data_IF_039816274993
#
_entry.id   IF_039816274993
#
_cell.length_a   1.000
_cell.length_b   1.000
_cell.length_c   1.000
_cell.angle_alpha   90.00
_cell.angle_beta   90.00
_cell.angle_gamma   90.00
#
_symmetry.space_group_name_H-M   'P 1'
#
loop_
_entity.id
_entity.type
_entity.pdbx_description
1 polymer ?
#
# COMPACT_ATOMS: atom_id res chain seq x y z
N UNK A 1 -18.11 16.46 12.63
CA UNK A 1 -17.13 16.57 10.82
C UNK A 1 -17.61 16.94 10.12
N UNK A 2 -17.52 18.16 9.02
CA UNK A 2 -18.03 17.44 7.95
C UNK A 2 -17.02 16.34 6.68
N UNK A 3 -18.31 15.53 5.81
CA UNK A 3 -17.60 13.96 5.45
C UNK A 3 -16.11 14.83 4.77
N UNK A 4 -15.72 16.25 4.65
CA UNK A 4 -14.81 16.32 3.71
C UNK A 4 -13.27 16.38 4.61
N UNK A 5 -13.30 16.66 6.23
CA UNK A 5 -12.47 16.35 7.37
C UNK A 5 -12.19 14.82 7.55
N UNK A 6 -13.59 14.18 7.24
CA UNK A 6 -13.30 12.79 7.62
C UNK A 6 -12.17 12.34 6.44
N UNK A 7 -12.30 12.31 5.17
CA UNK A 7 -11.40 12.18 3.83
C UNK A 7 -10.32 12.70 4.02
N UNK A 8 -9.71 14.01 4.62
CA UNK A 8 -8.66 14.47 4.99
C UNK A 8 -7.88 13.94 5.91
N UNK A 9 -8.56 13.61 7.24
CA UNK A 9 -8.16 12.75 7.96
C UNK A 9 -7.51 11.40 7.82
N UNK A 10 -8.55 10.88 7.47
CA UNK A 10 -8.06 9.21 6.68
C UNK A 10 -7.07 9.56 5.93
N UNK A 11 -7.31 10.46 4.64
CA UNK A 11 -6.16 10.65 3.59
C UNK A 11 -4.61 11.11 4.28
N UNK A 12 -4.64 11.79 5.37
CA UNK A 12 -3.27 11.89 6.32
C UNK A 12 -2.98 10.57 6.89
N UNK A 13 -3.88 9.85 7.59
CA UNK A 13 -3.50 8.75 7.84
C UNK A 13 -2.91 7.80 7.01
N UNK A 14 -3.00 7.78 5.66
CA UNK A 14 -2.80 6.56 4.93
C UNK A 14 -1.50 7.05 4.54
N UNK A 15 -1.61 8.77 4.23
CA UNK A 15 0.09 9.18 3.39
C UNK A 15 1.21 9.49 4.27
N UNK A 16 0.83 9.11 6.32
CA UNK A 16 1.62 9.08 7.15
C UNK A 16 1.74 7.38 7.26
N UNK A 17 0.88 6.49 6.91
CA UNK A 17 1.30 5.42 7.36
C UNK A 17 2.51 5.05 5.76
N UNK A 18 2.04 5.35 4.72
CA UNK A 18 2.79 4.73 3.31
C UNK A 18 4.38 5.30 3.80
N UNK A 19 4.46 6.92 4.09
CA UNK A 19 5.82 7.16 4.19
C UNK A 19 6.36 6.83 5.07
N UNK A 20 6.01 6.39 6.06
CA UNK A 20 6.55 5.69 7.32
C UNK A 20 6.85 4.07 6.95
N UNK A 21 6.07 3.14 6.03
CA UNK A 21 6.75 2.27 5.77
C UNK A 21 7.64 2.55 4.65
N UNK A 22 7.56 3.24 3.73
CA UNK A 22 8.64 3.49 2.66
C UNK A 22 9.86 4.11 3.68
N UNK A 23 10.10 4.10 4.48
CA UNK A 23 11.16 4.81 4.98
C UNK A 23 11.55 3.45 6.07
N UNK A 24 11.00 2.69 6.09
CA UNK A 24 11.38 1.71 6.71
C UNK A 24 11.97 0.13 5.63
N UNK A 25 11.49 0.15 5.07
CA UNK A 25 11.75 -0.64 3.90
C UNK A 25 13.46 0.16 3.29
N UNK A 26 13.33 1.43 2.83
CA UNK A 26 14.75 2.09 2.89
C UNK A 26 15.56 1.60 4.39
N UNK A 27 15.68 1.70 4.72
CA UNK A 27 16.08 1.24 6.48
C UNK A 27 16.72 0.01 6.04
N UNK A 28 15.61 -0.80 5.94
CA UNK A 28 15.77 -2.35 6.20
C UNK A 28 17.05 -2.70 4.63
N UNK A 29 17.21 -2.35 3.48
CA UNK A 29 17.83 -2.26 2.24
C UNK A 29 19.01 -1.82 2.95
N UNK A 30 19.64 -0.60 3.04
CA UNK A 30 20.59 -0.10 3.82
C UNK A 30 21.84 -1.00 4.27
N UNK A 31 20.67 -1.75 5.55
CA UNK A 31 21.40 -2.63 6.79
C UNK A 31 21.34 -3.96 6.20
N UNK A 32 21.22 -4.24 4.94
CA UNK A 32 21.33 -5.39 3.73
C UNK A 32 20.10 -6.78 4.61
N UNK A 33 19.38 -6.10 5.24
CA UNK A 33 18.17 -7.11 5.68
C UNK A 33 16.83 -7.56 4.34
N UNK A 34 17.10 -6.72 3.57
CA UNK A 34 16.19 -6.98 2.21
C UNK A 34 16.63 -6.73 1.42
N UNK A 35 16.81 -7.58 0.13
CA UNK A 35 17.46 -7.76 -1.07
C UNK A 35 16.31 -7.01 -1.79
N UNK A 36 16.41 -6.55 -3.07
CA UNK A 36 15.66 -5.86 -4.07
C UNK A 36 14.63 -6.83 -4.54
N UNK A 37 15.14 -7.93 -4.79
CA UNK A 37 14.07 -9.03 -4.70
C UNK A 37 12.75 -9.50 -3.77
N UNK A 38 13.28 -9.60 -2.50
CA UNK A 38 12.32 -10.00 -1.53
C UNK A 38 11.64 -8.33 -1.06
N UNK A 39 12.35 -7.17 -1.19
CA UNK A 39 11.28 -6.03 -1.70
C UNK A 39 10.22 -6.17 -3.04
N UNK A 40 10.36 -6.97 -3.81
CA UNK A 40 9.79 -6.92 -4.55
C UNK A 40 8.71 -7.77 -4.69
N UNK A 41 9.23 -9.00 -4.18
CA UNK A 41 8.11 -10.42 -3.57
C UNK A 41 7.00 -9.58 -2.42
N UNK A 42 7.92 -8.78 -1.48
CA UNK A 42 6.87 -8.24 -1.01
C UNK A 42 5.46 -7.45 -1.33
N UNK A 43 5.78 -7.27 -2.24
CA UNK A 43 4.68 -5.93 -3.01
C UNK A 43 4.01 -6.91 -3.71
N UNK A 44 4.20 -8.14 -4.16
CA UNK A 44 3.81 -9.07 -4.81
C UNK A 44 2.79 -10.03 -4.07
N UNK A 45 3.42 -10.57 -3.08
CA UNK A 45 2.39 -10.99 -1.61
C UNK A 45 1.37 -9.77 -1.46
N UNK A 46 1.62 -8.56 -1.45
CA UNK A 46 0.29 -7.45 -0.63
C UNK A 46 -0.77 -7.54 -2.15
N UNK A 47 0.21 -8.04 -3.32
CA UNK A 47 -1.21 -7.85 -3.95
C UNK A 47 -2.17 -8.62 -4.38
N UNK A 48 -1.03 -10.33 -3.92
CA UNK A 48 -2.22 -11.43 -4.02
C UNK A 48 -3.01 -11.28 -2.58
N UNK A 49 -2.45 -10.85 -1.60
CA UNK A 49 -3.44 -10.38 -0.43
C UNK A 49 -5.01 -9.71 -0.83
N UNK A 50 -4.36 -8.44 -1.45
CA UNK A 50 -5.72 -7.80 -1.72
C UNK A 50 -6.66 -8.69 -3.31
N UNK A 51 -6.33 -9.14 -3.65
CA UNK A 51 -6.79 -10.61 -4.60
C UNK A 51 -8.04 -11.27 -3.82
N UNK A 52 -7.06 -12.00 -2.95
CA UNK A 52 -8.04 -13.28 -1.68
C UNK A 52 -8.51 -12.55 -1.06
N UNK A 53 -8.71 -11.35 -0.48
CA UNK A 53 -9.39 -10.35 0.04
C UNK A 53 -10.75 -9.55 -0.51
N UNK A 54 -10.27 -9.82 -1.77
CA UNK A 54 -11.42 -8.75 -2.47
C UNK A 54 -12.66 -9.50 -2.51
N UNK A 55 -13.89 -8.77 -1.20
CA UNK A 55 -14.99 -10.05 -1.87
C UNK A 55 -16.04 -9.52 -2.54
N UNK A 56 -16.90 -9.85 -3.03
CA UNK A 56 -18.24 -9.20 -4.01
C UNK A 56 -19.09 -8.31 -3.83
N UNK A 57 -18.50 -7.50 -2.99
CA UNK A 57 -19.32 -5.63 -2.20
C UNK A 57 -19.01 -5.16 -3.30
N UNK A 58 -19.56 -4.77 -4.55
CA UNK A 58 -19.08 -3.85 -4.80
C UNK A 58 -19.21 -2.09 -4.50
N UNK A 59 -19.35 -2.00 -3.50
CA UNK A 59 -19.49 -0.74 -3.18
C UNK A 59 -18.28 -0.40 -2.44
N UNK A 60 -17.17 -1.46 -2.38
CA UNK A 60 -15.74 -1.70 -1.98
C UNK A 60 -14.83 -1.70 -3.27
N UNK A 61 -15.08 -2.30 -4.55
CA UNK A 61 -14.33 -2.22 -5.23
C UNK A 61 -13.02 -1.22 -5.48
N UNK A 62 -13.87 0.10 -5.50
CA UNK A 62 -12.98 1.11 -5.93
C UNK A 62 -11.75 0.79 -4.95
N UNK A 63 -12.24 0.87 -3.83
CA UNK A 63 -11.05 0.75 -2.68
C UNK A 63 -9.83 0.03 -2.90
N UNK A 64 -10.10 -1.36 -3.45
CA UNK A 64 -9.11 -2.26 -3.59
C UNK A 64 -8.49 -2.00 -5.28
N UNK A 65 -8.78 -1.73 -6.13
CA UNK A 65 -8.74 -0.93 -7.16
C UNK A 65 -7.62 0.06 -6.73
N UNK A 66 -7.96 1.03 -5.97
CA UNK A 66 -6.93 2.16 -5.38
C UNK A 66 -5.65 1.61 -4.69
N UNK A 67 -5.91 0.87 -4.34
CA UNK A 67 -4.83 0.06 -3.62
C UNK A 67 -3.74 -1.00 -4.10
N UNK A 68 -4.35 -1.47 -5.30
CA UNK A 68 -3.89 -2.25 -6.27
C UNK A 68 -2.65 -1.36 -7.06
N UNK A 69 -3.31 -0.20 -7.75
CA UNK A 69 -2.95 0.92 -8.54
C UNK A 69 -1.22 1.50 -8.06
N UNK A 70 -1.52 2.21 -6.33
CA UNK A 70 -0.56 2.67 -5.21
C UNK A 70 0.62 0.97 -5.24
N UNK A 71 0.48 0.21 -5.22
CA UNK A 71 1.56 -0.93 -5.26
C UNK A 71 1.99 -1.68 -6.21
N UNK A 72 1.24 -1.37 -7.69
CA UNK A 72 1.88 -1.66 -9.25
C UNK A 72 2.79 0.01 -9.08
N UNK A 73 2.36 0.83 -8.89
CA UNK A 73 3.12 2.07 -8.74
C UNK A 73 4.28 1.71 -8.47
N UNK A 74 4.50 1.15 -7.29
CA UNK A 74 6.01 0.39 -6.37
C UNK A 74 6.76 -0.47 -7.52
N UNK A 75 6.34 -1.38 -7.82
CA UNK A 75 6.65 -2.30 -9.16
C UNK A 75 7.74 -1.82 -10.18
N UNK A 76 6.96 -0.77 -10.68
CA UNK A 76 6.97 0.07 -11.63
C UNK A 76 8.73 0.81 -11.57
N UNK A 77 8.80 1.48 -10.22
CA UNK A 77 9.89 2.08 -10.42
C UNK A 77 11.32 1.00 -10.09
#
# INVERSE_FOLDING_TARGET
MSDREKIDGLAGTLLSSCASFAALILMLKRKGVLTEAEEREMYEEALLFLEVNQGDDQSTNHIYEMARDVIEAQLRD
#
